data_IF_848501850770
#
_entry.id   IF_848501850770
#
_cell.length_a   1.000
_cell.length_b   1.000
_cell.length_c   1.000
_cell.angle_alpha   90.00
_cell.angle_beta   90.00
_cell.angle_gamma   90.00
#
_symmetry.space_group_name_H-M   'P 1'
#
loop_
_entity.id
_entity.type
_entity.pdbx_description
1 polymer ?
#
# COMPACT_ATOMS: atom_id res chain seq x y z
N UNK A 1 11.24 9.33 5.62
CA UNK A 1 12.42 9.42 4.73
C UNK A 1 12.85 8.29 4.06
N UNK A 2 11.73 7.12 4.69
CA UNK A 2 12.57 5.52 3.82
C UNK A 2 11.76 5.62 2.47
N UNK A 3 10.75 5.61 2.51
CA UNK A 3 9.85 5.77 1.10
C UNK A 3 9.81 6.42 -0.22
N UNK A 4 10.72 7.15 0.06
CA UNK A 4 11.52 7.36 -1.12
C UNK A 4 12.56 6.76 -1.86
N UNK A 5 13.69 6.07 -1.23
CA UNK A 5 14.44 5.02 -1.09
C UNK A 5 14.01 3.85 -1.73
N UNK A 6 13.09 3.01 -1.31
CA UNK A 6 12.62 1.96 -2.34
C UNK A 6 11.83 2.17 -3.37
N UNK A 7 11.37 3.34 -3.58
CA UNK A 7 10.73 3.85 -4.81
C UNK A 7 12.01 3.89 -6.03
N UNK A 8 13.11 4.14 -5.68
CA UNK A 8 14.00 4.83 -6.57
C UNK A 8 14.74 3.28 -6.26
N UNK A 9 14.96 2.25 -5.97
CA UNK A 9 15.96 1.01 -5.85
C UNK A 9 15.01 0.27 -6.83
N UNK A 10 13.16 0.03 -6.63
CA UNK A 10 12.41 -0.92 -7.66
C UNK A 10 12.22 0.00 -9.29
N UNK A 11 12.41 1.68 -9.38
CA UNK A 11 12.79 1.96 -10.40
C UNK A 11 13.80 1.74 -11.29
N UNK A 12 15.21 1.60 -10.33
CA UNK A 12 16.58 1.47 -11.02
C UNK A 12 16.75 -0.18 -11.35
N UNK A 13 15.79 -0.76 -10.44
CA UNK A 13 16.13 -2.28 -10.72
C UNK A 13 15.31 -2.82 -11.94
N UNK A 14 14.14 -2.43 -12.27
CA UNK A 14 13.36 -2.30 -13.50
C UNK A 14 14.26 -1.84 -14.78
N UNK A 15 14.84 -0.71 -14.56
CA UNK A 15 15.66 0.14 -15.54
C UNK A 15 17.24 -0.66 -16.32
N UNK A 16 17.55 -2.05 -14.86
CA UNK A 16 18.99 -2.35 -15.06
C UNK A 16 18.78 -3.64 -15.82
N UNK A 17 17.36 -4.21 -15.48
CA UNK A 17 17.01 -5.43 -16.11
C UNK A 17 16.65 -5.01 -17.42
N UNK A 18 15.41 -4.13 -17.98
CA UNK A 18 15.21 -3.85 -19.24
C UNK A 18 15.79 -2.73 -19.69
N UNK A 19 16.54 -2.61 -20.73
CA UNK A 19 17.04 -1.71 -21.39
C UNK A 19 16.09 -0.44 -21.55
N UNK A 20 16.11 0.11 -21.42
CA UNK A 20 14.60 1.48 -21.91
C UNK A 20 15.14 2.09 -22.83
N UNK A 21 14.79 1.04 -24.32
CA UNK A 21 15.23 1.00 -25.56
C UNK A 21 14.23 2.44 -25.96
N UNK A 22 14.63 3.44 -26.80
CA UNK A 22 13.78 4.63 -26.94
C UNK A 22 13.09 3.96 -28.12
N UNK A 23 12.00 3.82 -27.63
CA UNK A 23 10.71 3.15 -28.24
C UNK A 23 9.74 4.59 -29.40
N UNK A 24 10.28 4.43 -30.38
CA UNK A 24 9.30 5.06 -31.24
C UNK A 24 8.02 4.19 -31.50
N UNK A 25 6.76 4.97 -31.28
CA UNK A 25 5.23 4.50 -31.74
C UNK A 25 5.38 3.63 -32.73
N UNK A 26 6.08 2.21 -32.86
CA UNK A 26 5.97 1.30 -33.82
C UNK A 26 4.35 0.33 -33.18
N UNK A 27 3.80 0.11 -34.49
CA UNK A 27 2.71 -0.79 -34.59
C UNK A 27 3.40 -2.26 -34.23
N UNK A 28 2.36 -2.84 -32.82
CA UNK A 28 2.77 -4.19 -32.88
C UNK A 28 2.64 -4.99 -33.83
N UNK A 29 3.98 -5.70 -34.31
CA UNK A 29 3.61 -6.90 -35.09
C UNK A 29 3.60 -7.85 -34.95
N UNK A 30 3.59 -8.83 -35.72
CA UNK A 30 3.47 -10.39 -35.22
C UNK A 30 4.79 -10.86 -34.74
N UNK A 31 6.08 -10.56 -35.79
CA UNK A 31 7.16 -10.79 -35.85
C UNK A 31 7.98 -10.45 -34.13
N UNK A 32 7.41 -9.48 -34.06
CA UNK A 32 7.97 -8.66 -32.70
C UNK A 32 7.22 -8.99 -31.34
N UNK A 33 6.30 -9.61 -31.60
CA UNK A 33 5.48 -10.93 -30.30
C UNK A 33 6.16 -11.77 -30.61
N UNK A 34 6.44 -12.28 -31.11
CA UNK A 34 7.36 -14.13 -31.57
C UNK A 34 8.75 -14.00 -31.15
N UNK A 35 9.18 -12.47 -31.18
CA UNK A 35 10.64 -12.34 -30.51
C UNK A 35 10.42 -12.10 -28.75
N UNK A 36 9.54 -11.26 -28.42
CA UNK A 36 8.87 -11.47 -26.57
C UNK A 36 8.83 -12.67 -26.47
N UNK A 37 8.00 -13.08 -27.31
CA UNK A 37 7.98 -14.60 -26.72
C UNK A 37 8.53 -15.38 -26.51
N UNK A 38 10.22 -15.71 -27.35
CA UNK A 38 11.71 -16.46 -27.49
C UNK A 38 12.26 -15.93 -26.21
N UNK A 39 12.07 -14.75 -26.19
CA UNK A 39 13.24 -13.66 -25.19
C UNK A 39 12.46 -14.34 -23.74
N UNK A 40 11.20 -14.56 -23.73
CA UNK A 40 10.56 -14.26 -22.04
C UNK A 40 10.58 -16.33 -21.88
N UNK A 41 10.56 -17.10 -22.38
CA UNK A 41 10.83 -18.04 -22.36
C UNK A 41 11.82 -19.08 -22.72
N UNK A 42 13.21 -17.81 -23.13
CA UNK A 42 14.83 -18.54 -23.12
C UNK A 42 15.03 -17.88 -20.98
N UNK A 43 14.24 -17.41 -20.50
CA UNK A 43 14.64 -17.21 -19.03
C UNK A 43 13.52 -18.29 -18.17
N UNK A 44 14.35 -19.70 -17.67
CA UNK A 44 13.62 -20.63 -16.36
C UNK A 44 12.67 -19.68 -15.50
N UNK A 45 13.33 -18.87 -15.04
CA UNK A 45 12.52 -17.85 -14.02
C UNK A 45 11.22 -17.27 -14.09
N UNK A 46 11.17 -17.08 -15.31
CA UNK A 46 9.91 -16.41 -16.19
C UNK A 46 8.91 -17.47 -16.41
N UNK A 47 9.37 -18.65 -16.32
CA UNK A 47 8.18 -19.93 -16.49
C UNK A 47 7.70 -20.39 -15.06
N UNK A 48 8.83 -19.98 -14.20
CA UNK A 48 8.44 -20.28 -12.95
C UNK A 48 7.52 -19.14 -12.64
N UNK A 49 7.73 -17.97 -12.62
CA UNK A 49 7.13 -16.91 -12.37
C UNK A 49 5.35 -16.80 -12.50
N UNK A 50 5.37 -17.08 -14.44
CA UNK A 50 4.29 -17.44 -14.81
C UNK A 50 3.47 -18.44 -13.93
N UNK A 51 3.68 -19.68 -13.86
CA UNK A 51 3.15 -20.78 -13.08
C UNK A 51 2.84 -20.41 -11.96
N UNK A 52 3.12 -19.32 -11.01
CA UNK A 52 3.04 -18.77 -9.75
C UNK A 52 1.79 -18.04 -9.91
N UNK A 53 1.71 -16.51 -10.46
CA UNK A 53 1.31 -15.81 -11.05
C UNK A 53 -0.13 -15.99 -11.68
N UNK A 54 -0.33 -17.50 -12.40
CA UNK A 54 -1.59 -18.10 -12.97
C UNK A 54 -2.36 -18.34 -12.15
N UNK A 55 -2.24 -18.99 -10.70
CA UNK A 55 -2.51 -19.69 -10.21
C UNK A 55 -3.11 -19.45 -8.86
N UNK A 56 -2.12 -18.20 -8.26
CA UNK A 56 -1.76 -17.38 -6.90
C UNK A 56 -2.27 -15.71 -7.07
N UNK A 57 -2.78 -15.08 -6.60
CA UNK A 57 -2.34 -13.80 -6.27
C UNK A 57 -1.04 -13.44 -6.16
N UNK A 58 -1.17 -11.96 -7.19
CA UNK A 58 0.23 -11.98 -7.37
C UNK A 58 0.46 -10.84 -6.14
N UNK A 59 0.26 -10.44 -5.21
CA UNK A 59 0.71 -10.07 -4.01
C UNK A 59 1.41 -11.34 -2.89
N UNK A 60 0.56 -12.09 -2.80
CA UNK A 60 1.28 -12.97 -2.31
C UNK A 60 2.72 -13.77 -3.19
N UNK A 61 2.36 -13.81 -4.31
CA UNK A 61 3.85 -14.23 -4.70
C UNK A 61 4.67 -13.89 -4.34
N UNK A 62 5.06 -12.17 -4.78
CA UNK A 62 5.52 -11.52 -5.18
C UNK A 62 6.08 -10.96 -3.34
N UNK A 63 5.99 -11.70 -2.19
CA UNK A 63 5.41 -11.05 -0.86
C UNK A 63 7.23 -11.92 -0.20
N UNK A 64 8.13 -10.97 0.09
CA UNK A 64 9.25 -11.28 0.61
C UNK A 64 8.95 -12.12 1.57
N UNK A 65 9.52 -13.15 2.34
CA UNK A 65 9.77 -14.09 3.25
C UNK A 65 10.91 -13.36 4.43
N UNK A 66 12.06 -12.89 3.57
CA UNK A 66 13.09 -12.90 4.38
C UNK A 66 12.10 -11.19 5.37
N UNK A 67 12.34 -10.36 4.31
CA UNK A 67 11.24 -8.92 4.52
C UNK A 67 10.34 -9.28 5.76
N UNK A 68 9.57 -9.91 5.55
CA UNK A 68 8.92 -10.50 6.50
C UNK A 68 8.80 -10.96 7.52
N UNK A 69 10.34 -11.56 7.90
CA UNK A 69 11.00 -12.32 9.03
C UNK A 69 11.65 -10.90 10.12
N UNK A 70 11.80 -10.56 9.13
CA UNK A 70 12.69 -9.09 9.69
C UNK A 70 12.06 -7.63 9.85
N UNK A 71 10.77 -7.61 9.86
CA UNK A 71 9.92 -6.67 10.48
C UNK A 71 9.48 -7.07 12.11
N UNK A 72 9.61 -5.85 12.79
CA UNK A 72 9.80 -6.35 14.22
C UNK A 72 8.47 -5.26 14.61
N UNK A 73 7.67 -5.19 14.84
CA UNK A 73 5.94 -3.86 15.67
C UNK A 73 7.18 -3.90 17.48
N UNK A 74 8.01 -3.72 17.70
CA UNK A 74 8.88 -3.05 18.69
C UNK A 74 9.47 -1.79 18.30
N UNK A 75 8.53 -0.78 19.06
CA UNK A 75 9.30 0.48 19.03
C UNK A 75 9.60 1.22 20.40
N UNK A 76 11.38 1.85 20.41
CA UNK A 76 11.35 2.66 21.46
C UNK A 76 11.09 3.72 21.57
N UNK A 77 9.78 4.70 21.47
CA UNK A 77 9.21 5.64 21.31
C UNK A 77 7.65 5.20 21.25
N UNK A 78 6.59 5.41 22.20
CA UNK A 78 5.39 4.85 21.77
C UNK A 78 4.86 6.02 22.64
N UNK A 79 3.37 6.54 22.45
CA UNK A 79 2.89 7.67 22.65
C UNK A 79 2.03 6.54 24.36
N UNK A 80 1.96 7.05 25.63
CA UNK A 80 1.09 6.95 26.70
C UNK A 80 -0.09 5.98 26.59
N UNK A 81 -0.50 6.25 25.86
CA UNK A 81 -2.27 5.87 25.80
C UNK A 81 -2.56 5.46 24.57
N UNK A 82 -3.05 4.02 24.40
CA UNK A 82 -3.93 3.35 23.55
C UNK A 82 -4.48 3.78 22.92
N UNK A 83 -4.74 4.46 22.18
CA UNK A 83 -6.59 4.31 21.45
C UNK A 83 -7.33 3.42 21.57
N UNK A 84 -8.48 3.45 22.36
CA UNK A 84 -9.28 2.14 22.29
C UNK A 84 -10.47 2.55 21.89
N UNK A 85 -12.10 2.10 21.54
CA UNK A 85 -11.62 0.70 20.79
C UNK A 85 -10.87 1.61 19.84
N UNK A 86 -10.06 0.47 18.87
CA UNK A 86 -9.74 0.16 17.03
C UNK A 86 -10.92 0.60 16.46
N UNK A 87 -10.73 1.58 15.63
CA UNK A 87 -11.65 2.29 15.09
C UNK A 87 -11.78 1.34 13.57
N UNK A 88 -12.75 1.40 13.00
CA UNK A 88 -12.96 0.86 11.45
C UNK A 88 -14.13 2.02 10.44
N UNK A 89 -13.79 2.48 9.57
CA UNK A 89 -14.14 2.78 8.67
C UNK A 89 -15.16 1.72 7.65
N UNK A 90 -15.04 0.78 7.37
CA UNK A 90 -16.03 0.08 6.70
C UNK A 90 -15.49 0.57 5.24
N UNK A 91 -16.43 0.03 4.10
CA UNK A 91 -16.18 0.50 2.57
C UNK A 91 -16.79 2.15 2.53
N UNK A 92 -15.85 2.98 3.11
CA UNK A 92 -16.33 4.69 3.41
C UNK A 92 -14.73 5.48 2.98
N UNK A 93 -15.02 6.29 2.63
CA UNK A 93 -13.75 7.25 2.08
C UNK A 93 -13.02 8.01 2.99
N UNK A 94 -13.44 7.48 4.50
CA UNK A 94 -13.60 7.95 5.64
C UNK A 94 -12.23 8.51 6.09
N UNK A 95 -11.07 8.12 5.57
CA UNK A 95 -9.90 7.40 6.21
C UNK A 95 -8.83 8.72 7.26
N UNK A 96 -9.43 10.33 6.67
CA UNK A 96 -8.78 11.53 6.96
C UNK A 96 -9.66 11.56 8.42
N UNK A 97 -11.12 11.62 8.37
CA UNK A 97 -11.87 11.87 9.40
C UNK A 97 -11.41 11.04 10.64
N UNK A 98 -11.30 9.40 10.12
CA UNK A 98 -10.70 8.55 11.42
C UNK A 98 -9.56 8.73 11.84
N UNK A 99 -8.39 9.42 10.99
CA UNK A 99 -7.14 9.72 11.58
C UNK A 99 -6.81 10.79 12.25
N UNK A 100 -7.53 11.83 12.14
CA UNK A 100 -7.48 13.37 12.80
C UNK A 100 -8.50 12.82 14.24
N UNK A 101 -9.69 12.14 14.17
CA UNK A 101 -10.24 12.09 15.01
C UNK A 101 -9.48 10.53 16.19
N UNK A 102 -8.78 9.99 15.46
CA UNK A 102 -7.99 9.05 16.68
C UNK A 102 -6.51 9.76 17.29
N UNK A 103 -6.24 10.75 16.74
CA UNK A 103 -4.94 11.56 17.45
C UNK A 103 -6.12 12.03 18.72
N UNK A 104 -6.65 13.56 17.97
CA UNK A 104 -7.74 14.00 19.46
C UNK A 104 -8.53 13.19 19.96
N UNK A 105 -8.40 12.44 19.74
CA UNK A 105 -9.17 11.45 21.05
C UNK A 105 -8.15 11.22 22.66
N UNK A 106 -7.19 11.36 22.16
CA UNK A 106 -5.76 10.57 23.30
C UNK A 106 -6.19 11.92 24.56
N UNK A 107 -6.03 12.84 24.07
CA UNK A 107 -5.84 13.65 25.39
C UNK A 107 -7.31 13.89 26.32
N UNK A 108 -8.34 13.69 25.46
CA UNK A 108 -9.65 13.61 26.36
C UNK A 108 -9.99 12.32 27.13
N UNK A 109 -9.31 11.43 26.55
CA UNK A 109 -9.36 10.27 27.22
C UNK A 109 -8.51 10.21 28.85
N UNK A 110 -7.28 10.69 28.41
CA UNK A 110 -6.32 11.56 29.62
C UNK A 110 -6.90 12.32 30.73
N UNK A 111 -7.76 13.02 29.96
CA UNK A 111 -8.07 14.05 31.34
C UNK A 111 -9.67 13.80 31.86
N UNK A 112 -10.65 12.65 30.80
CA UNK A 112 -11.63 11.85 31.57
C UNK A 112 -11.15 11.10 32.17
N UNK A 113 -10.35 9.98 32.37
CA UNK A 113 -9.87 8.80 32.84
C UNK A 113 -10.77 8.01 31.97
N UNK A 114 -11.09 7.77 30.61
CA UNK A 114 -12.48 7.08 30.26
C UNK A 114 -11.02 5.82 29.50
N UNK A 115 -11.67 4.83 29.94
CA UNK A 115 -11.06 3.20 29.32
C UNK A 115 -11.18 3.59 27.33
N UNK A 116 -12.39 3.79 27.01
CA UNK A 116 -12.41 3.65 25.96
C UNK A 116 -13.87 4.78 25.44
N UNK A 117 -13.61 5.27 24.22
CA UNK A 117 -13.39 6.87 23.90
C UNK A 117 -13.99 6.77 22.09
N UNK A 118 -15.06 7.08 21.76
CA UNK A 118 -14.71 8.11 19.87
C UNK A 118 -15.72 9.16 20.00
N UNK A 119 -15.13 9.89 19.05
CA UNK A 119 -16.04 10.47 18.50
C UNK A 119 -17.07 10.30 17.98
N UNK A 120 -18.29 10.65 17.20
CA UNK A 120 -18.94 10.26 16.12
C UNK A 120 -18.29 10.92 14.92
N UNK A 121 -17.35 9.82 14.09
CA UNK A 121 -17.06 9.92 13.02
C UNK A 121 -18.16 10.36 11.91
N UNK A 122 -19.41 9.81 11.99
CA UNK A 122 -20.75 9.89 11.14
C UNK A 122 -20.82 11.61 11.08
N UNK A 123 -20.69 12.21 12.26
CA UNK A 123 -21.30 13.84 12.72
C UNK A 123 -20.71 14.46 11.68
N UNK A 124 -19.13 14.18 11.93
CA UNK A 124 -18.17 15.29 10.94
C UNK A 124 -18.44 14.85 9.58
N UNK A 125 -18.75 13.54 8.75
CA UNK A 125 -18.40 12.97 7.79
C UNK A 125 -20.03 13.58 6.68
N UNK A 126 -21.11 13.77 8.21
CA UNK A 126 -22.86 14.51 7.51
C UNK A 126 -22.05 15.57 7.25
N UNK A 127 -21.37 16.85 8.01
CA UNK A 127 -21.48 17.87 7.45
C UNK A 127 -20.63 18.35 6.71
N UNK A 128 -19.41 17.54 6.53
CA UNK A 128 -18.39 17.36 5.27
C UNK A 128 -19.21 17.57 3.81
N UNK A 129 -20.00 16.51 3.99
CA UNK A 129 -21.44 16.24 2.81
C UNK A 129 -22.11 17.13 2.49
N UNK A 130 -22.86 17.86 3.60
CA UNK A 130 -23.84 19.11 3.26
C UNK A 130 -23.39 20.27 3.03
N UNK A 131 -22.58 20.72 3.83
CA UNK A 131 -21.62 21.94 3.18
C UNK A 131 -21.58 22.35 1.57
N UNK A 132 -20.62 21.43 1.20
CA UNK A 132 -20.50 21.48 -0.46
C UNK A 132 -22.06 22.13 -1.22
N UNK A 133 -23.15 21.61 -0.78
CA UNK A 133 -24.25 22.38 -0.90
C UNK A 133 -24.93 23.52 -0.92
N UNK A 134 -24.36 24.24 -0.22
CA UNK A 134 -24.74 25.52 0.27
C UNK A 134 -23.12 26.40 -0.03
#
# INVERSE_FOLDING_TARGET
MTGMYLARYLFTFVHSVFPVSNYEKAPLTSDLLDKFRSDFYECPKNVVAQNACSRLDVLEVCTSRERLQNVSHNFTHKVELDAKPVTNQKSSGRCWIFACLNVMRLPIMKQYNLEEFQFSQSYLFFWDKVRPFF
#
